data_IF_021697889455
#
_entry.id   IF_021697889455
#
_cell.length_a   1.000
_cell.length_b   1.000
_cell.length_c   1.000
_cell.angle_alpha   90.00
_cell.angle_beta   90.00
_cell.angle_gamma   90.00
#
_symmetry.space_group_name_H-M   'P 1'
#
loop_
_entity.id
_entity.type
_entity.pdbx_description
1 polymer ?
#
# COMPACT_ATOMS: atom_id res chain seq x y z
N UNK A 1 7.65 -13.51 -10.44
CA UNK A 1 7.50 -13.33 -9.39
C UNK A 1 5.90 -13.32 -9.84
N UNK A 2 5.27 -14.01 -8.64
CA UNK A 2 3.81 -13.71 -8.80
C UNK A 2 3.18 -13.82 -7.62
N UNK A 3 1.96 -13.00 -7.12
CA UNK A 3 1.41 -12.41 -6.59
C UNK A 3 -0.13 -12.61 -6.13
N UNK A 4 -0.49 -13.17 -5.20
CA UNK A 4 -2.43 -13.38 -4.87
C UNK A 4 -2.25 -13.06 -3.84
N UNK A 5 -3.43 -12.04 -3.52
CA UNK A 5 -4.15 -11.71 -2.16
C UNK A 5 -5.45 -11.55 -2.73
N UNK A 6 -6.47 -12.82 -1.85
CA UNK A 6 -7.77 -13.40 -1.77
C UNK A 6 -8.59 -12.34 -0.70
N UNK A 7 -9.42 -11.72 -0.80
CA UNK A 7 -10.61 -11.36 0.45
C UNK A 7 -11.53 -12.16 0.58
N UNK A 8 -11.27 -13.35 1.49
CA UNK A 8 -12.03 -14.43 1.84
C UNK A 8 -13.61 -14.37 1.51
N UNK A 9 -13.68 -13.38 2.46
CA UNK A 9 -15.58 -12.75 2.59
C UNK A 9 -15.83 -12.87 1.54
N UNK A 10 -15.30 -12.02 0.40
CA UNK A 10 -15.95 -12.28 -0.84
C UNK A 10 -15.45 -12.47 -1.83
N UNK A 11 -14.66 -13.30 -2.19
CA UNK A 11 -14.03 -13.97 -2.75
C UNK A 11 -12.92 -13.37 -3.72
N UNK A 12 -13.35 -11.99 -3.35
CA UNK A 12 -12.36 -11.20 -4.50
C UNK A 12 -10.91 -11.24 -4.61
N UNK A 13 -10.62 -11.29 -5.34
CA UNK A 13 -8.90 -11.88 -6.06
C UNK A 13 -8.36 -10.84 -6.55
N UNK A 14 -6.98 -9.84 -5.79
CA UNK A 14 -6.28 -9.67 -6.61
C UNK A 14 -5.01 -10.49 -7.24
N UNK A 15 -4.00 -10.64 -8.00
CA UNK A 15 -2.99 -11.08 -8.64
C UNK A 15 -2.47 -10.02 -9.47
N UNK A 16 -0.95 -10.85 -9.34
CA UNK A 16 -0.19 -9.68 -10.00
C UNK A 16 0.96 -10.75 -10.33
N UNK A 17 1.87 -10.90 -12.02
CA UNK A 17 2.89 -11.32 -12.26
C UNK A 17 3.95 -9.81 -12.77
N UNK A 18 5.30 -10.35 -12.88
CA UNK A 18 6.18 -9.25 -13.46
C UNK A 18 6.17 -8.93 -14.43
N UNK A 19 6.33 -7.69 -14.88
CA UNK A 19 6.20 -7.41 -16.21
C UNK A 19 5.16 -7.62 -16.61
N UNK A 20 3.37 -8.30 -16.60
CA UNK A 20 2.70 -8.67 -17.24
C UNK A 20 1.44 -7.96 -16.57
N UNK A 21 1.85 -7.25 -15.34
CA UNK A 21 0.78 -5.77 -14.64
C UNK A 21 -0.07 -6.84 -13.88
N UNK A 22 -0.98 -5.98 -12.90
CA UNK A 22 -1.65 -6.29 -11.85
C UNK A 22 -3.36 -6.68 -12.23
N UNK A 23 -4.15 -7.65 -11.89
CA UNK A 23 -5.98 -7.48 -11.95
C UNK A 23 -6.61 -7.82 -10.97
N UNK A 24 -7.83 -7.63 -11.15
CA UNK A 24 -8.48 -7.54 -9.76
C UNK A 24 -9.89 -8.46 -10.57
N UNK A 25 -10.15 -9.67 -9.76
CA UNK A 25 -11.35 -10.38 -10.36
C UNK A 25 -11.18 -10.57 -12.05
N UNK A 26 -9.80 -10.90 -12.21
CA UNK A 26 -9.37 -11.36 -13.88
C UNK A 26 -9.20 -10.01 -14.56
N UNK A 27 -9.82 -8.95 -14.17
CA UNK A 27 -9.49 -7.46 -15.33
C UNK A 27 -8.31 -6.46 -14.89
N UNK A 28 -7.73 -6.55 -15.43
CA UNK A 28 -6.76 -5.64 -15.40
C UNK A 28 -6.66 -4.38 -14.62
N UNK A 29 -6.29 -4.05 -13.53
CA UNK A 29 -6.36 -2.58 -12.93
C UNK A 29 -4.94 -2.07 -12.75
N UNK A 30 -4.88 -0.65 -13.09
CA UNK A 30 -4.27 0.66 -13.57
C UNK A 30 -3.95 1.45 -12.05
N UNK A 31 -3.51 1.62 -10.95
CA UNK A 31 -3.62 2.73 -10.04
C UNK A 31 -3.67 4.09 -10.49
N UNK A 32 -4.72 4.65 -10.10
CA UNK A 32 -5.26 6.01 -10.72
C UNK A 32 -4.30 7.23 -10.50
N UNK A 33 -3.95 7.98 -11.54
CA UNK A 33 -2.54 9.04 -11.89
C UNK A 33 -3.54 10.59 -11.65
N UNK A 34 -4.52 10.20 -11.15
CA UNK A 34 -4.97 11.93 -10.56
C UNK A 34 -5.47 11.71 -9.14
N UNK A 35 -4.60 13.19 -8.67
CA UNK A 35 -4.76 13.09 -7.22
C UNK A 35 -6.20 14.29 -7.16
N UNK A 36 -6.48 13.11 -5.88
CA UNK A 36 -8.40 13.75 -5.81
C UNK A 36 -8.53 14.81 -4.81
N UNK A 37 -9.30 15.61 -4.70
CA UNK A 37 -8.94 16.71 -3.67
C UNK A 37 -8.91 16.72 -2.50
N UNK A 38 -9.16 15.39 -1.88
CA UNK A 38 -9.49 14.82 -0.41
C UNK A 38 -8.80 13.31 -0.13
N UNK A 39 -7.74 13.28 -0.02
CA UNK A 39 -7.44 11.93 0.23
C UNK A 39 -8.48 10.71 1.41
N UNK A 40 -7.68 9.56 0.84
CA UNK A 40 -8.64 8.61 1.46
C UNK A 40 -7.02 7.81 1.84
N UNK A 41 -6.87 7.90 3.85
CA UNK A 41 -5.81 7.18 4.03
C UNK A 41 -6.14 5.86 4.73
N UNK A 42 -5.58 4.02 4.38
CA UNK A 42 -5.71 3.51 5.51
C UNK A 42 -4.75 3.72 6.27
N UNK A 43 -4.97 3.42 7.56
CA UNK A 43 -3.79 3.62 8.70
C UNK A 43 -3.70 2.41 9.16
N UNK A 44 -2.65 1.78 9.78
CA UNK A 44 -2.48 0.86 10.65
C UNK A 44 -1.83 1.96 12.08
N UNK A 45 -3.28 1.37 12.95
CA UNK A 45 -3.27 2.71 14.29
C UNK A 45 -1.97 2.70 15.28
N UNK A 46 -1.77 3.81 14.99
CA UNK A 46 -0.74 4.96 15.82
C UNK A 46 -1.17 5.83 16.75
N UNK A 47 0.07 5.65 17.90
CA UNK A 47 -0.52 6.71 18.54
C UNK A 47 -0.50 8.59 18.63
N UNK A 48 0.24 8.78 17.56
CA UNK A 48 0.74 9.90 16.67
C UNK A 48 0.67 9.63 15.31
N UNK A 49 -0.12 10.40 14.61
CA UNK A 49 -0.77 10.45 12.78
C UNK A 49 -0.42 11.44 12.46
N UNK A 50 0.64 11.91 11.27
CA UNK A 50 0.78 13.28 10.68
C UNK A 50 -1.01 14.30 10.49
N UNK A 51 -0.25 15.38 10.52
CA UNK A 51 -1.24 16.15 10.27
C UNK A 51 -1.92 16.12 9.09
N UNK A 52 -1.25 15.47 8.11
CA UNK A 52 -1.99 15.25 6.80
C UNK A 52 -2.58 14.32 6.66
N UNK A 53 -2.17 13.31 7.25
CA UNK A 53 -3.51 11.57 7.63
C UNK A 53 -4.59 12.61 8.14
N UNK A 54 -4.65 13.57 9.14
CA UNK A 54 -5.98 13.67 9.64
C UNK A 54 -6.98 15.01 9.16
N UNK A 55 -5.94 15.83 8.12
CA UNK A 55 -6.85 16.40 7.15
C UNK A 55 -7.16 15.69 5.89
N UNK A 56 -6.84 14.31 5.83
CA UNK A 56 -7.83 13.14 4.81
C UNK A 56 -9.34 12.56 5.31
N UNK A 57 -9.16 11.31 4.90
CA UNK A 57 -10.36 10.27 5.56
C UNK A 57 -9.44 9.27 6.12
N UNK A 58 -9.96 8.80 7.23
CA UNK A 58 -9.33 7.73 7.55
C UNK A 58 -9.71 6.71 7.34
N UNK A 59 -9.23 5.67 7.56
CA UNK A 59 -9.60 4.11 7.44
C UNK A 59 -8.67 3.18 8.36
N UNK A 60 -9.06 2.44 9.18
CA UNK A 60 -8.13 1.29 9.16
C UNK A 60 -9.20 -0.30 9.68
N UNK A 61 -8.72 -1.23 8.63
CA UNK A 61 -9.20 -2.28 8.22
C UNK A 61 -8.67 -3.86 8.54
N UNK A 62 -7.16 -3.63 8.88
CA UNK A 62 -6.86 -4.37 9.76
C UNK A 62 -6.21 -5.92 8.92
N UNK A 63 -5.46 -5.41 7.93
CA UNK A 63 -5.08 -6.56 6.45
C UNK A 63 -4.32 -5.50 5.46
N UNK A 64 -2.69 -5.55 6.14
CA UNK A 64 -2.10 -4.79 5.29
C UNK A 64 -1.80 -4.92 3.90
N UNK A 65 -1.98 -5.99 3.65
CA UNK A 65 -1.98 -7.08 2.48
C UNK A 65 -3.69 -6.54 1.23
N UNK A 66 -4.14 -6.55 2.17
CA UNK A 66 -5.24 -6.20 0.83
C UNK A 66 -5.69 -4.96 1.29
N UNK A 67 -5.39 -3.76 2.51
CA UNK A 67 -5.33 -2.66 2.09
C UNK A 67 -4.61 -1.84 1.18
N UNK A 68 -3.38 -2.74 1.03
CA UNK A 68 -2.20 -2.28 -0.10
C UNK A 68 -3.15 -2.45 -1.66
N UNK A 69 -3.85 -3.60 -1.34
CA UNK A 69 -4.34 -4.07 -3.32
C UNK A 69 -5.67 -3.30 -3.17
N UNK A 70 -6.00 -2.15 -2.51
CA UNK A 70 -7.01 -1.20 -2.37
C UNK A 70 -6.46 -0.23 -2.98
N UNK A 71 -5.02 0.12 -2.37
CA UNK A 71 -4.28 1.33 -3.02
C UNK A 71 -4.10 0.59 -4.87
N UNK A 72 -3.65 -0.40 -4.90
CA UNK A 72 -3.50 -0.82 -6.44
C UNK A 72 -4.73 -0.42 -7.66
N UNK A 73 -5.96 -0.92 -6.57
CA UNK A 73 -7.29 -0.58 -7.34
C UNK A 73 -7.41 0.88 -7.45
N UNK A 74 -7.02 1.89 -6.83
CA UNK A 74 -7.37 3.28 -6.69
C UNK A 74 -9.12 3.10 -5.54
N UNK A 75 -8.84 2.21 -4.61
CA UNK A 75 -10.30 2.46 -3.70
C UNK A 75 -9.43 3.64 -2.74
N UNK A 76 -8.10 3.47 -2.07
CA UNK A 76 -7.33 3.66 -1.19
C UNK A 76 -6.12 4.68 -1.85
N UNK A 77 -6.24 6.06 -1.36
CA UNK A 77 -5.18 6.54 -2.41
C UNK A 77 -3.40 6.61 -1.62
N UNK A 78 -3.98 6.41 -0.34
CA UNK A 78 -2.77 5.84 0.41
C UNK A 78 -2.97 4.65 1.50
N UNK A 79 -1.37 3.96 2.01
CA UNK A 79 -1.65 2.70 2.47
C UNK A 79 -0.73 3.11 3.40
N UNK A 80 -0.22 3.61 5.30
CA UNK A 80 0.32 3.84 5.88
C UNK A 80 0.41 2.88 7.25
N UNK A 81 1.84 2.42 7.24
CA UNK A 81 2.01 1.78 8.59
C UNK A 81 3.62 2.79 8.64
N UNK A 82 3.92 3.36 9.63
CA UNK A 82 4.74 4.76 10.02
C UNK A 82 5.67 3.75 10.97
N UNK A 83 5.50 2.53 11.74
CA UNK A 83 6.25 1.76 12.48
C UNK A 83 6.73 0.85 11.90
N UNK A 84 8.18 -0.03 11.98
CA UNK A 84 8.93 -1.10 11.69
C UNK A 84 7.95 -2.51 12.29
N UNK A 85 6.69 -2.82 12.02
CA UNK A 85 5.79 -3.69 12.30
C UNK A 85 5.60 -4.82 11.60
N UNK A 86 5.33 -4.48 9.70
CA UNK A 86 5.37 -5.18 8.97
C UNK A 86 6.54 -6.20 8.43
N UNK A 87 5.92 -7.26 8.44
CA UNK A 87 7.17 -8.64 7.81
C UNK A 87 6.64 -8.50 6.51
N UNK A 88 7.73 -9.23 5.55
CA UNK A 88 7.74 -9.73 4.57
C UNK A 88 6.29 -9.99 4.20
N UNK A 89 6.05 -11.61 4.91
CA UNK A 89 4.95 -12.57 4.95
C UNK A 89 3.63 -11.33 4.87
N UNK A 90 3.59 -10.12 5.00
CA UNK A 90 2.08 -9.79 5.51
C UNK A 90 1.98 -8.46 4.24
N UNK A 91 3.07 -8.26 2.92
CA UNK A 91 3.40 -7.13 1.89
C UNK A 91 3.44 -8.33 1.23
N UNK A 92 4.47 -8.59 0.84
CA UNK A 92 4.98 -9.35 -0.24
C UNK A 92 4.46 -9.48 -1.51
N UNK A 93 3.22 -10.69 -1.68
CA UNK A 93 2.55 -10.09 -2.59
C UNK A 93 1.53 -8.90 -2.74
N UNK A 94 0.75 -8.14 -1.90
CA UNK A 94 0.60 -6.96 -2.32
C UNK A 94 1.60 -5.87 -2.53
N UNK A 95 2.96 -5.74 -2.38
CA UNK A 95 3.84 -4.77 -3.00
C UNK A 95 3.89 -5.40 -4.59
N UNK A 96 3.93 -6.18 -4.46
CA UNK A 96 4.22 -6.72 -6.20
C UNK A 96 2.79 -5.92 -7.20
N UNK A 97 2.07 -6.77 -6.42
CA UNK A 97 0.49 -5.62 -6.67
C UNK A 97 0.45 -4.43 -7.11
N UNK A 98 0.67 -3.54 -5.82
CA UNK A 98 1.03 -2.33 -6.19
C UNK A 98 1.73 -1.76 -7.41
N UNK A 99 3.11 -2.20 -7.11
CA UNK A 99 4.01 -2.09 -8.30
C UNK A 99 3.60 -2.44 -9.84
N UNK A 100 2.89 -3.61 -10.13
CA UNK A 100 2.59 -3.82 -10.99
C UNK A 100 1.25 -2.99 -12.34
N UNK A 101 0.39 -2.30 -10.58
CA UNK A 101 -0.70 -1.42 -11.09
C UNK A 101 0.14 -0.10 -11.71
N UNK A 102 1.26 0.05 -11.79
CA UNK A 102 2.05 1.32 -11.50
C UNK A 102 1.92 2.42 -9.90
N UNK A 103 1.31 1.45 -8.97
CA UNK A 103 1.77 2.16 -7.59
C UNK A 103 3.21 2.14 -7.34
N UNK A 104 3.09 2.79 -5.97
CA UNK A 104 4.53 2.82 -5.40
C UNK A 104 4.47 2.41 -3.99
N UNK A 105 5.62 1.51 -3.54
CA UNK A 105 5.62 1.47 -2.00
C UNK A 105 6.80 1.47 -1.70
N UNK A 106 6.95 2.09 -0.33
CA UNK A 106 8.02 3.21 0.52
C UNK A 106 8.02 2.78 1.51
N UNK A 107 9.52 2.46 2.31
CA UNK A 107 9.58 2.63 3.81
C UNK A 107 9.64 4.03 4.52
N UNK A 108 9.82 4.64 5.45
CA UNK A 108 9.43 5.92 6.46
C UNK A 108 10.80 6.48 6.17
N UNK A 109 11.84 5.69 5.49
CA UNK A 109 12.96 6.63 5.48
C UNK A 109 13.18 7.03 4.34
N UNK A 110 12.10 6.99 3.16
CA UNK A 110 11.70 7.47 1.67
C UNK A 110 12.69 6.39 0.68
N UNK A 111 12.92 5.24 0.91
CA UNK A 111 13.61 4.32 0.14
C UNK A 111 12.35 3.13 -1.15
N UNK A 112 12.53 3.05 -1.64
CA UNK A 112 11.66 2.13 -2.37
C UNK A 112 11.61 0.22 -1.36
N UNK A 113 10.70 0.22 -0.98
CA UNK A 113 10.57 -1.38 -0.08
C UNK A 113 11.47 -2.18 -1.10
N UNK A 114 12.42 -2.80 -0.47
CA UNK A 114 13.07 -4.08 -0.54
C UNK A 114 13.88 -4.60 0.65
N UNK A 115 12.99 -5.15 1.17
CA UNK A 115 13.10 -6.44 2.53
C UNK A 115 13.36 -7.63 1.97
N UNK A 116 14.93 -8.12 2.69
CA UNK A 116 14.83 -9.60 2.53
C UNK A 116 14.44 -10.66 3.14
N UNK A 117 13.95 -11.61 2.13
CA UNK A 117 13.02 -12.63 2.74
C UNK A 117 13.69 -13.88 4.40
N UNK A 118 12.89 -12.88 5.22
CA UNK A 118 13.25 -13.13 6.83
C UNK A 118 11.85 -13.09 7.54
N UNK A 119 11.71 -14.09 8.36
CA UNK A 119 10.31 -13.74 9.36
C UNK A 119 10.67 -12.89 10.08
N UNK A 120 12.09 -12.65 10.47
CA UNK A 120 12.40 -11.74 11.98
C UNK A 120 12.49 -10.40 11.71
N UNK A 121 12.34 -9.91 10.16
CA UNK A 121 12.60 -9.13 10.00
C UNK A 121 11.38 -7.82 9.54
N UNK A 122 11.43 -6.82 9.90
CA UNK A 122 10.07 -5.57 10.39
C UNK A 122 10.36 -4.51 9.29
N UNK A 123 9.82 -3.81 8.65
CA UNK A 123 9.23 -2.56 8.36
C UNK A 123 8.15 -1.32 8.09
N UNK A 124 8.42 -0.44 8.01
CA UNK A 124 7.64 0.61 7.86
C UNK A 124 7.44 0.60 6.47
N UNK A 125 5.63 1.02 6.30
CA UNK A 125 5.02 1.01 4.88
C UNK A 125 4.39 2.11 4.47
N UNK A 126 4.76 2.77 3.13
CA UNK A 126 3.79 3.37 2.78
C UNK A 126 3.45 3.18 1.37
N UNK A 127 2.34 2.98 1.26
CA UNK A 127 2.22 2.68 -0.70
C UNK A 127 1.06 3.79 -1.48
N UNK A 128 1.25 3.76 -1.82
CA UNK A 128 0.39 5.35 -2.74
C UNK A 128 0.21 4.83 -4.25
N UNK A 129 -0.53 5.52 -5.10
CA UNK A 129 -0.67 5.82 -6.56
C UNK A 129 0.01 6.73 -7.54
N UNK A 130 0.69 7.09 -6.62
CA UNK A 130 1.86 8.20 -7.06
C UNK A 130 2.95 8.26 -5.44
N UNK A 131 3.88 8.83 -6.31
CA UNK A 131 5.13 8.89 -5.25
C UNK A 131 4.87 10.59 -4.47
N UNK A 132 4.35 11.39 -5.02
CA UNK A 132 4.19 12.82 -4.20
C UNK A 132 3.71 12.46 -3.28
N UNK A 133 2.44 12.01 -3.35
CA UNK A 133 1.49 11.43 -2.23
C UNK A 133 2.20 10.81 -0.99
N UNK A 134 3.08 9.74 -0.77
CA UNK A 134 4.35 9.48 -0.28
C UNK A 134 5.39 10.30 0.25
N UNK A 135 5.88 11.65 -0.89
CA UNK A 135 7.05 12.33 0.23
C UNK A 135 6.36 13.57 0.92
N UNK A 136 4.63 13.47 0.70
CA UNK A 136 4.23 14.81 1.23
C UNK A 136 3.71 14.33 2.98
N UNK A 137 3.41 13.13 2.69
CA UNK A 137 3.56 12.40 4.25
C UNK A 137 4.95 12.53 5.07
N UNK A 138 5.75 12.12 4.75
CA UNK A 138 7.07 11.96 4.61
C UNK A 138 7.81 13.51 5.28
N UNK A 139 7.59 14.51 4.60
CA UNK A 139 7.90 15.55 4.97
C UNK A 139 6.81 16.12 5.98
N UNK A 140 6.04 15.72 5.99
CA UNK A 140 4.81 15.54 7.76
C UNK A 140 5.19 15.13 8.84
N UNK A 141 5.80 14.30 8.66
CA UNK A 141 6.43 13.45 9.76
C UNK A 141 8.03 13.52 10.20
N UNK A 142 7.56 14.67 11.51
CA UNK A 142 9.25 14.95 11.87
C UNK A 142 9.83 13.77 12.78
#
# INVERSE_FOLDING_TARGET
EYGIVINIPTGETFMAEKGKGAFFNNNRIIAPQHTPRKLIYSVMLEKKVPDTILQGHMRAMGSSSLEMCLVARGSIDCFACLKEYLRVTDIAASTLIVREAGGYVYDMEGKELDMPLDVAERTSVIAAPREDIIFRLLESNP
#
